data_IF_105797109414
#
_entry.id   IF_105797109414
#
_cell.length_a   1.000
_cell.length_b   1.000
_cell.length_c   1.000
_cell.angle_alpha   90.00
_cell.angle_beta   90.00
_cell.angle_gamma   90.00
#
_symmetry.space_group_name_H-M   'P 1'
#
loop_
_entity.id
_entity.type
_entity.pdbx_description
1 polymer ?
#
# COMPACT_ATOMS: atom_id res chain seq x y z
N UNK A 1 32.37 -48.21 -1.42
CA UNK A 1 31.00 -48.23 -1.39
C UNK A 1 30.96 -47.08 -0.02
N UNK A 2 31.12 -45.82 -0.12
CA UNK A 2 30.22 -45.26 -0.76
C UNK A 2 28.59 -45.23 0.54
N UNK A 3 29.81 -44.37 2.20
CA UNK A 3 28.73 -44.98 3.23
C UNK A 3 29.30 -42.81 3.80
N UNK A 4 30.52 -42.54 3.67
CA UNK A 4 30.53 -41.27 4.61
C UNK A 4 29.78 -40.27 3.91
N UNK A 5 29.96 -40.27 2.17
CA UNK A 5 29.34 -38.77 2.19
C UNK A 5 28.25 -38.29 2.37
N UNK A 6 27.32 -39.46 2.54
CA UNK A 6 25.74 -39.14 2.72
C UNK A 6 25.27 -38.41 4.05
N UNK A 7 25.87 -38.47 4.96
CA UNK A 7 25.73 -37.58 6.48
C UNK A 7 25.88 -36.82 6.36
N UNK A 8 27.44 -35.96 5.82
CA UNK A 8 27.55 -34.83 5.56
C UNK A 8 26.55 -33.75 5.16
N UNK A 9 25.57 -34.21 3.66
CA UNK A 9 24.97 -33.52 3.47
C UNK A 9 23.82 -33.54 4.08
N UNK A 10 23.35 -34.12 4.55
CA UNK A 10 22.11 -34.13 5.43
C UNK A 10 21.97 -32.86 6.20
N UNK A 11 23.45 -33.09 7.30
CA UNK A 11 23.47 -32.14 8.41
C UNK A 11 23.60 -30.74 7.69
N UNK A 12 24.23 -30.55 6.52
CA UNK A 12 24.38 -29.41 6.04
C UNK A 12 23.20 -29.27 5.04
N UNK A 13 21.78 -29.96 4.75
CA UNK A 13 20.52 -29.20 4.48
C UNK A 13 19.83 -29.53 5.06
N UNK A 14 19.75 -29.52 6.87
CA UNK A 14 19.26 -29.62 8.03
C UNK A 14 19.18 -27.52 8.48
N UNK A 15 20.80 -27.60 8.21
CA UNK A 15 21.21 -26.39 8.70
C UNK A 15 20.61 -25.08 7.70
N UNK A 16 20.74 -25.30 6.21
CA UNK A 16 19.90 -24.68 5.28
C UNK A 16 18.82 -24.30 5.22
N UNK A 17 18.11 -25.41 6.29
CA UNK A 17 15.98 -25.20 6.48
C UNK A 17 15.73 -24.36 7.35
N UNK A 18 17.20 -23.94 8.42
CA UNK A 18 16.78 -22.81 9.47
C UNK A 18 17.25 -21.57 9.06
N UNK A 19 17.38 -20.78 7.90
CA UNK A 19 17.81 -19.94 6.78
C UNK A 19 16.32 -19.31 6.30
N UNK A 20 15.41 -20.11 6.08
CA UNK A 20 14.04 -19.50 5.78
C UNK A 20 13.96 -18.32 6.32
N UNK A 21 13.94 -17.41 5.25
CA UNK A 21 13.89 -15.95 5.47
C UNK A 21 12.57 -15.38 5.46
N UNK A 22 13.03 -15.28 6.94
CA UNK A 22 11.90 -14.43 7.57
C UNK A 22 11.30 -12.86 7.08
N UNK A 23 10.91 -13.21 6.09
CA UNK A 23 9.95 -11.96 5.62
C UNK A 23 8.62 -11.71 6.35
N UNK A 24 8.64 -11.88 7.58
CA UNK A 24 7.95 -11.02 8.82
C UNK A 24 8.00 -9.69 9.01
N UNK A 25 7.53 -8.70 8.65
CA UNK A 25 7.18 -7.67 9.18
C UNK A 25 7.46 -7.76 10.37
N UNK A 26 8.41 -7.03 11.16
CA UNK A 26 8.42 -6.78 12.56
C UNK A 26 6.84 -6.24 13.26
N UNK A 27 5.81 -6.72 12.89
CA UNK A 27 4.76 -6.33 13.40
C UNK A 27 3.70 -7.78 13.23
N UNK A 28 3.92 -8.48 12.16
CA UNK A 28 4.15 -9.82 12.31
C UNK A 28 4.78 -10.70 13.25
N UNK A 29 5.49 -10.76 13.70
CA UNK A 29 6.17 -11.19 14.24
C UNK A 29 5.76 -11.03 15.74
N UNK A 30 5.47 -9.84 15.90
CA UNK A 30 4.70 -9.35 17.83
C UNK A 30 3.56 -10.11 17.65
N UNK A 31 2.74 -10.19 16.51
CA UNK A 31 1.28 -10.61 16.32
C UNK A 31 1.25 -12.08 16.82
N UNK A 32 2.41 -12.90 16.10
CA UNK A 32 2.42 -14.42 16.65
C UNK A 32 3.31 -14.56 18.12
N UNK A 33 3.86 -13.81 18.44
CA UNK A 33 4.18 -13.83 19.58
C UNK A 33 3.10 -13.90 20.75
N UNK A 34 2.35 -12.89 20.49
CA UNK A 34 0.80 -12.39 21.23
C UNK A 34 0.16 -13.47 21.05
N UNK A 35 -0.37 -14.10 19.89
CA UNK A 35 -0.93 -15.40 20.16
C UNK A 35 -0.59 -16.47 20.54
N UNK A 36 1.13 -16.65 20.74
CA UNK A 36 1.48 -17.88 21.45
C UNK A 36 1.48 -17.09 23.14
N UNK A 37 1.29 -16.11 23.77
CA UNK A 37 1.04 -15.87 24.83
C UNK A 37 -0.19 -15.84 25.25
N UNK A 38 -1.44 -15.28 24.53
CA UNK A 38 -3.17 -16.07 24.44
C UNK A 38 -3.03 -17.23 24.61
N UNK A 39 -2.34 -18.36 24.45
CA UNK A 39 -2.12 -19.60 24.33
C UNK A 39 -2.12 -20.10 25.41
N UNK A 40 -0.81 -19.44 26.32
CA UNK A 40 -0.04 -19.90 27.70
C UNK A 40 -1.10 -19.32 28.47
N UNK A 41 -1.99 -18.11 28.26
CA UNK A 41 -2.73 -17.34 28.95
C UNK A 41 -3.77 -18.36 29.50
N UNK A 42 -4.43 -18.95 28.34
CA UNK A 42 -5.91 -19.83 28.47
C UNK A 42 -5.28 -21.53 29.24
N UNK A 43 -4.29 -21.68 29.07
CA UNK A 43 -3.31 -22.88 29.91
C UNK A 43 -3.14 -22.46 31.11
N UNK A 44 -2.86 -21.17 31.22
CA UNK A 44 -2.90 -20.67 32.96
C UNK A 44 -3.97 -20.69 33.63
N UNK A 45 -4.86 -20.42 33.15
CA UNK A 45 -5.95 -20.38 33.65
C UNK A 45 -7.15 -21.62 33.47
N UNK A 46 -6.45 -22.24 32.89
CA UNK A 46 -7.61 -23.76 32.76
C UNK A 46 -6.87 -24.49 33.75
N UNK A 47 -5.36 -24.34 33.93
CA UNK A 47 -4.77 -25.09 35.13
C UNK A 47 -4.62 -24.16 36.51
N UNK A 48 -6.29 -23.03 36.78
CA UNK A 48 -6.14 -22.83 38.07
C UNK A 48 -5.34 -21.29 38.62
N UNK A 49 -4.17 -20.58 37.51
CA UNK A 49 -3.39 -19.98 37.78
C UNK A 49 -3.77 -18.46 37.34
N UNK A 50 -4.74 -18.11 37.81
CA UNK A 50 -5.09 -16.68 37.20
C UNK A 50 -3.96 -15.40 37.33
N UNK A 51 -3.16 -15.46 38.56
CA UNK A 51 -2.51 -14.46 38.43
C UNK A 51 -1.50 -14.49 37.05
N UNK A 52 -0.85 -15.78 36.57
CA UNK A 52 -0.40 -15.79 35.73
C UNK A 52 -1.13 -16.23 34.52
N UNK A 53 -1.91 -16.16 34.03
CA UNK A 53 -2.59 -16.06 32.76
C UNK A 53 -2.98 -14.46 32.75
N UNK A 54 -3.39 -13.74 33.65
CA UNK A 54 -3.65 -12.53 33.60
C UNK A 54 -2.26 -11.37 33.32
N UNK A 55 -1.41 -12.05 34.06
CA UNK A 55 0.35 -11.48 33.57
C UNK A 55 0.78 -11.92 31.98
N UNK A 56 0.09 -13.17 31.40
CA UNK A 56 -0.01 -13.09 29.98
C UNK A 56 -0.58 -12.27 28.47
N UNK A 57 -1.34 -12.19 29.27
CA UNK A 57 -2.65 -11.97 28.31
C UNK A 57 -2.27 -9.90 28.41
N UNK A 58 -2.14 -9.32 29.48
CA UNK A 58 -1.44 -7.91 29.09
C UNK A 58 -0.21 -7.80 28.48
N UNK A 59 0.74 -9.16 28.73
CA UNK A 59 2.04 -9.21 27.96
C UNK A 59 1.66 -9.18 26.59
N UNK A 60 0.45 -10.12 25.93
CA UNK A 60 0.09 -10.05 24.61
C UNK A 60 -0.45 -9.09 24.35
N UNK A 61 -1.19 -8.23 24.70
CA UNK A 61 -2.09 -6.88 24.58
C UNK A 61 -0.91 -6.16 24.36
N UNK A 62 0.31 -5.98 24.93
CA UNK A 62 1.18 -5.13 24.94
C UNK A 62 2.26 -5.30 23.26
N UNK A 63 2.29 -6.36 23.30
CA UNK A 63 2.83 -7.25 21.88
C UNK A 63 1.82 -6.96 20.64
N UNK A 64 0.39 -6.70 20.79
CA UNK A 64 -0.29 -6.46 20.12
C UNK A 64 -0.52 -5.16 19.53
N UNK A 65 -0.55 -4.06 20.93
CA UNK A 65 -0.30 -2.57 20.88
C UNK A 65 0.98 -2.43 19.70
N UNK A 66 1.97 -2.26 20.23
CA UNK A 66 3.76 -2.36 19.94
C UNK A 66 3.04 -3.03 18.23
N UNK A 67 2.90 -3.94 18.07
CA UNK A 67 2.58 -4.17 16.53
C UNK A 67 1.79 -3.09 15.91
N UNK A 68 0.36 -2.73 16.11
CA UNK A 68 -0.66 -2.14 15.91
C UNK A 68 -0.09 -0.26 15.30
N UNK A 69 0.90 0.22 16.33
CA UNK A 69 1.69 1.28 16.37
C UNK A 69 2.94 1.24 15.30
N UNK A 70 3.19 0.31 14.83
CA UNK A 70 4.38 -0.35 14.00
C UNK A 70 3.39 0.11 12.82
N UNK A 71 2.30 -1.09 12.29
CA UNK A 71 1.91 -0.81 11.00
C UNK A 71 1.20 0.85 11.03
N UNK A 72 0.56 1.67 12.39
CA UNK A 72 -0.15 2.86 11.99
C UNK A 72 0.85 3.56 11.47
N UNK A 73 2.45 3.48 12.00
CA UNK A 73 3.86 4.14 11.37
C UNK A 73 3.82 3.59 10.26
N UNK A 74 3.76 2.63 9.56
CA UNK A 74 3.87 1.82 8.26
C UNK A 74 2.79 2.40 7.15
N UNK A 75 1.74 2.63 7.74
CA UNK A 75 0.35 3.66 6.68
C UNK A 75 0.28 4.70 6.96
N UNK A 76 0.88 5.59 8.33
CA UNK A 76 1.12 6.90 8.51
C UNK A 76 2.37 7.56 7.80
N UNK A 77 3.10 6.74 7.17
CA UNK A 77 4.26 7.14 6.28
C UNK A 77 3.73 7.03 4.63
N UNK A 78 2.20 7.13 4.68
CA UNK A 78 1.57 7.92 3.48
C UNK A 78 1.38 9.15 3.87
N UNK A 79 2.02 10.19 3.97
CA UNK A 79 2.31 11.36 4.81
C UNK A 79 0.80 12.26 4.05
N UNK A 80 -0.06 12.83 4.70
CA UNK A 80 -0.95 13.81 4.58
C UNK A 80 -0.65 15.29 3.24
N UNK A 81 0.69 15.44 4.36
CA UNK A 81 1.43 16.21 3.54
C UNK A 81 2.23 16.08 2.00
N UNK A 82 2.13 15.19 1.56
CA UNK A 82 2.96 14.76 0.33
C UNK A 82 1.92 14.94 -0.41
N UNK A 83 0.53 14.17 -0.28
CA UNK A 83 -0.53 14.82 -1.46
C UNK A 83 -0.88 16.08 -1.67
N UNK A 84 -0.60 17.02 -0.74
CA UNK A 84 -0.51 18.63 -0.61
C UNK A 84 0.46 19.20 -1.33
N UNK A 85 1.66 18.43 -1.09
CA UNK A 85 2.75 19.14 -1.63
C UNK A 85 2.93 18.79 -2.80
N UNK A 86 2.57 17.57 -3.89
CA UNK A 86 2.25 16.73 -4.90
C UNK A 86 1.14 18.14 -5.35
N UNK A 87 0.08 18.26 -5.11
CA UNK A 87 -0.48 19.12 -5.50
C UNK A 87 -0.43 20.41 -5.71
N UNK A 88 0.09 20.91 -4.97
CA UNK A 88 0.51 22.78 -4.76
C UNK A 88 1.68 22.49 -6.24
N UNK A 89 2.68 21.35 -5.86
CA UNK A 89 3.34 21.16 -7.31
C UNK A 89 3.04 21.34 -8.70
N UNK A 90 1.96 20.62 -8.88
CA UNK A 90 0.74 20.48 -9.89
C UNK A 90 0.13 21.69 -10.18
N UNK A 91 -0.26 22.49 -9.28
CA UNK A 91 -0.75 23.49 -9.33
C UNK A 91 0.10 24.77 -10.11
N UNK A 92 1.49 24.86 -9.35
CA UNK A 92 2.30 25.90 -10.09
C UNK A 92 2.72 25.49 -11.08
N UNK A 93 2.91 23.99 -11.09
CA UNK A 93 3.18 23.88 -12.76
C UNK A 93 2.58 24.31 -13.63
N UNK A 94 0.83 24.37 -13.33
CA UNK A 94 0.01 24.49 -14.70
C UNK A 94 -0.08 26.22 -14.29
N UNK A 95 0.45 26.98 -13.57
CA UNK A 95 0.21 28.35 -13.75
C UNK A 95 1.39 28.81 -14.60
N UNK A 96 2.53 28.14 -14.21
CA UNK A 96 3.52 28.44 -14.78
C UNK A 96 3.81 27.76 -16.73
N UNK A 97 3.31 26.80 -17.04
CA UNK A 97 2.76 26.48 -18.22
C UNK A 97 1.82 27.63 -19.06
N UNK A 98 1.12 28.35 -17.76
CA UNK A 98 -0.19 29.22 -18.96
C UNK A 98 0.44 30.70 -18.78
N UNK A 99 1.75 30.91 -17.85
CA UNK A 99 2.11 32.05 -17.97
C UNK A 99 3.52 31.52 -19.27
N UNK A 100 3.90 30.44 -19.51
CA UNK A 100 4.68 30.41 -20.51
C UNK A 100 3.74 30.57 -22.20
N UNK A 101 3.13 30.19 -21.95
CA UNK A 101 2.06 30.27 -23.24
C UNK A 101 1.42 31.77 -23.49
N UNK A 102 0.80 32.73 -22.09
CA UNK A 102 0.52 33.83 -22.72
C UNK A 102 2.40 34.88 -22.92
N UNK A 103 2.96 34.57 -22.60
CA UNK A 103 3.90 34.90 -23.00
C UNK A 103 4.39 34.88 -24.34
N UNK A 104 4.80 33.64 -24.11
CA UNK A 104 5.37 33.39 -26.37
C UNK A 104 3.58 34.40 -27.11
N UNK A 105 2.67 34.00 -26.79
CA UNK A 105 1.25 34.80 -27.00
C UNK A 105 2.08 36.82 -27.40
N UNK A 106 2.69 36.89 -26.18
CA UNK A 106 2.80 38.66 -26.20
C UNK A 106 4.52 38.27 -26.91
N UNK A 107 5.18 37.65 -27.75
CA UNK A 107 6.24 38.17 -28.10
C UNK A 107 7.04 38.03 -26.84
N UNK A 108 7.45 37.84 -26.04
CA UNK A 108 8.05 38.40 -24.73
C UNK A 108 9.51 37.53 -24.91
N UNK A 109 10.62 38.46 -24.57
CA UNK A 109 11.73 38.19 -24.69
C UNK A 109 12.30 37.30 -24.58
N UNK A 110 12.90 36.34 -25.28
CA UNK A 110 13.24 34.61 -25.32
C UNK A 110 13.93 34.44 -23.99
N UNK A 111 15.05 35.56 -23.26
CA UNK A 111 15.77 35.38 -21.97
C UNK A 111 14.67 34.82 -21.03
N UNK A 112 13.61 35.96 -20.75
CA UNK A 112 12.09 35.64 -19.79
C UNK A 112 11.69 34.50 -19.87
N UNK A 113 10.96 34.06 -21.26
CA UNK A 113 10.80 32.04 -22.07
C UNK A 113 11.17 31.24 -21.54
N UNK A 114 12.62 31.17 -21.75
CA UNK A 114 13.96 30.50 -21.14
C UNK A 114 13.92 30.36 -19.77
N UNK A 115 13.62 31.72 -18.75
CA UNK A 115 13.58 31.05 -17.38
C UNK A 115 12.29 30.61 -16.86
N UNK A 116 11.14 31.18 -17.84
CA UNK A 116 9.76 30.37 -16.85
C UNK A 116 10.56 28.57 -18.00
N UNK A 117 10.46 28.84 -18.71
CA UNK A 117 10.90 26.71 -18.95
C UNK A 117 11.95 26.41 -18.11
N UNK A 118 12.99 27.13 -17.37
CA UNK A 118 13.58 26.66 -16.51
C UNK A 118 13.10 26.09 -15.43
N UNK A 119 12.25 26.78 -14.66
CA UNK A 119 11.12 26.64 -13.77
C UNK A 119 10.06 25.21 -13.86
N UNK A 120 9.39 25.37 -15.17
CA UNK A 120 9.04 24.57 -15.52
C UNK A 120 9.46 23.09 -15.37
N UNK A 121 10.33 22.97 -15.65
CA UNK A 121 11.59 21.68 -15.97
C UNK A 121 12.09 21.49 -14.84
N UNK A 122 12.35 22.67 -13.49
CA UNK A 122 12.82 22.34 -12.32
C UNK A 122 11.67 21.58 -11.30
N UNK A 123 10.41 22.36 -11.35
CA UNK A 123 8.99 21.70 -10.54
C UNK A 123 8.66 20.16 -11.36
N UNK A 124 8.78 20.17 -12.85
CA UNK A 124 8.53 18.84 -13.13
C UNK A 124 9.70 17.67 -12.47
N UNK A 125 11.12 17.92 -12.40
CA UNK A 125 11.98 17.38 -11.91
C UNK A 125 11.97 16.84 -10.39
N UNK A 126 10.96 17.88 -9.05
CA UNK A 126 10.47 17.57 -8.24
C UNK A 126 9.67 16.78 -8.01
N UNK A 127 8.77 16.85 -8.32
CA UNK A 127 7.30 16.21 -8.62
C UNK A 127 7.73 14.43 -9.13
N UNK A 128 8.82 14.64 -10.35
CA UNK A 128 9.38 13.02 -10.67
C UNK A 128 10.18 12.47 -8.94
N UNK A 129 10.82 13.56 -8.71
CA UNK A 129 11.74 12.94 -7.46
C UNK A 129 10.80 12.31 -6.27
N UNK A 130 9.87 12.79 -6.26
CA UNK A 130 8.40 12.75 -5.24
C UNK A 130 8.06 11.41 -5.51
N UNK A 131 7.37 11.54 -6.90
CA UNK A 131 6.70 10.31 -7.10
C UNK A 131 7.83 8.77 -7.17
N UNK A 132 9.06 9.17 -7.43
CA UNK A 132 10.27 8.05 -7.39
C UNK A 132 10.27 7.82 -5.84
N UNK A 133 10.19 8.42 -5.30
CA UNK A 133 10.62 7.73 -3.78
C UNK A 133 9.36 7.65 -3.76
N UNK A 134 7.96 7.65 -3.86
CA UNK A 134 6.71 6.75 -3.11
C UNK A 134 6.56 5.49 -4.25
N UNK A 135 7.16 5.43 -5.63
CA UNK A 135 6.84 4.58 -5.79
C UNK A 135 7.68 3.03 -5.50
N UNK A 136 8.14 2.96 -4.04
CA UNK A 136 8.36 1.70 -3.47
C UNK A 136 7.90 1.61 -1.98
N UNK A 137 6.84 2.90 -1.97
CA UNK A 137 6.72 2.72 -0.12
C UNK A 137 5.34 2.07 -0.15
N UNK A 138 4.58 0.97 -1.12
CA UNK A 138 3.61 0.56 -0.84
C UNK A 138 3.99 -0.58 -1.73
N UNK A 139 4.02 -1.80 -0.84
CA UNK A 139 4.26 -2.70 -1.25
C UNK A 139 2.92 -3.69 -1.93
N UNK A 140 2.93 -3.44 -2.95
CA UNK A 140 1.78 -4.22 -3.92
C UNK A 140 2.11 -5.81 -3.42
N UNK A 141 1.45 -6.50 -3.42
CA UNK A 141 1.03 -7.73 -2.91
C UNK A 141 2.04 -8.32 -4.46
N UNK A 142 3.04 -9.25 -4.35
CA UNK A 142 3.67 -9.68 -5.67
C UNK A 142 2.63 -10.27 -6.72
N UNK A 143 1.59 -10.85 -6.51
CA UNK A 143 0.30 -11.46 -7.32
C UNK A 143 0.21 -10.14 -8.32
N UNK A 144 -0.16 -9.00 -8.16
CA UNK A 144 -0.56 -7.62 -8.44
C UNK A 144 0.66 -6.84 -9.13
N UNK A 145 1.94 -7.37 -9.26
CA UNK A 145 3.18 -6.63 -10.10
C UNK A 145 3.33 -7.02 -11.16
N UNK A 146 2.57 -7.70 -11.73
CA UNK A 146 2.85 -7.64 -13.14
C UNK A 146 1.58 -7.05 -13.88
N UNK A 147 0.68 -6.95 -12.87
CA UNK A 147 -0.51 -6.20 -13.50
C UNK A 147 -0.47 -4.88 -13.28
N UNK A 148 0.20 -4.35 -12.14
CA UNK A 148 0.60 -2.38 -12.20
C UNK A 148 1.99 -2.14 -12.75
N UNK A 149 2.59 -2.98 -13.44
CA UNK A 149 3.77 -2.50 -14.09
C UNK A 149 3.04 -3.04 -15.50
N UNK A 150 1.63 -3.49 -16.02
CA UNK A 150 1.32 -3.10 -17.07
C UNK A 150 0.31 -1.93 -17.05
N UNK A 151 -0.25 -1.73 -16.13
CA UNK A 151 -0.84 -0.17 -16.03
C UNK A 151 0.22 0.81 -16.27
N UNK A 152 1.10 0.79 -15.45
CA UNK A 152 1.88 1.59 -15.34
C UNK A 152 2.60 2.16 -16.85
N UNK A 153 3.39 0.96 -17.93
CA UNK A 153 4.01 0.82 -19.03
C UNK A 153 2.32 1.51 -19.76
N UNK A 154 1.26 1.62 -19.62
CA UNK A 154 0.45 1.87 -20.29
C UNK A 154 0.07 3.33 -20.34
N UNK A 155 -0.06 3.53 -19.16
CA UNK A 155 0.33 5.36 -18.60
C UNK A 155 1.34 5.89 -19.35
N UNK A 156 2.59 5.20 -19.50
CA UNK A 156 3.91 6.05 -20.38
C UNK A 156 3.87 5.83 -21.69
N UNK A 157 3.15 5.13 -22.50
CA UNK A 157 2.04 5.21 -23.50
C UNK A 157 1.15 6.12 -24.12
N UNK A 158 0.57 6.55 -23.04
CA UNK A 158 -0.50 7.46 -23.18
C UNK A 158 0.45 8.78 -23.15
N UNK A 159 0.80 8.85 -22.27
CA UNK A 159 2.20 10.21 -22.17
C UNK A 159 3.06 10.33 -23.66
N UNK A 160 3.56 9.26 -24.24
CA UNK A 160 3.94 9.47 -25.54
C UNK A 160 3.05 9.65 -26.81
N UNK A 161 1.75 9.41 -27.09
CA UNK A 161 1.03 9.87 -27.71
C UNK A 161 0.58 11.30 -27.65
N UNK A 162 0.45 11.56 -25.75
CA UNK A 162 0.02 12.82 -26.21
C UNK A 162 1.24 14.01 -26.46
N UNK A 163 2.95 13.67 -25.82
CA UNK A 163 3.67 14.64 -26.55
C UNK A 163 3.64 14.50 -28.39
N UNK A 164 3.07 13.41 -28.75
CA UNK A 164 3.86 12.97 -30.51
C UNK A 164 2.23 13.91 -30.85
N UNK A 165 0.95 13.96 -30.31
CA UNK A 165 -0.19 14.94 -30.68
C UNK A 165 0.07 15.84 -30.74
N UNK A 166 1.27 16.88 -29.73
CA UNK A 166 1.09 17.95 -29.65
C UNK A 166 2.37 18.39 -30.61
N UNK A 167 3.24 17.64 -30.89
CA UNK A 167 4.07 17.65 -32.41
C UNK A 167 3.69 17.88 -33.22
N UNK A 168 2.46 17.12 -33.87
CA UNK A 168 1.82 16.78 -34.71
C UNK A 168 1.15 18.28 -35.07
N UNK A 169 0.61 18.88 -34.17
CA UNK A 169 -0.57 19.88 -33.74
C UNK A 169 0.64 21.56 -34.40
N UNK A 170 1.72 21.35 -33.85
CA UNK A 170 2.67 22.00 -34.10
C UNK A 170 3.32 22.16 -35.80
N UNK A 171 3.08 21.17 -35.93
CA UNK A 171 3.78 20.48 -37.70
C UNK A 171 2.15 21.02 -38.49
N UNK A 172 1.51 21.53 -38.30
CA UNK A 172 0.32 21.93 -39.09
C UNK A 172 -0.72 20.02 -39.33
N UNK A 173 -0.53 19.46 -38.98
CA UNK A 173 -1.11 18.06 -38.90
C UNK A 173 -2.36 17.89 -37.71
N UNK A 174 -3.32 18.54 -37.91
CA UNK A 174 -3.97 19.07 -36.98
C UNK A 174 -5.06 17.34 -37.00
N UNK A 175 -5.63 16.77 -37.81
CA UNK A 175 -6.68 15.63 -37.99
C UNK A 175 -5.48 14.60 -37.31
N UNK A 176 -4.42 14.43 -37.35
CA UNK A 176 -3.88 13.13 -36.97
C UNK A 176 -3.44 13.60 -35.56
N UNK A 177 -2.90 14.80 -35.35
CA UNK A 177 -2.80 15.05 -33.56
C UNK A 177 -4.41 15.00 -32.87
N UNK A 178 -5.58 14.73 -33.65
CA UNK A 178 -7.11 14.85 -32.95
C UNK A 178 -7.03 13.39 -32.67
N UNK A 179 -6.60 12.69 -34.09
CA UNK A 179 -6.73 10.92 -33.64
C UNK A 179 -5.54 10.11 -32.70
N UNK A 180 -4.82 10.91 -32.39
CA UNK A 180 -3.46 10.77 -31.38
C UNK A 180 -4.06 11.09 -29.88
N UNK A 181 -4.49 12.23 -29.86
CA UNK A 181 -5.40 12.56 -28.66
C UNK A 181 -6.21 11.75 -28.12
N UNK A 182 -7.42 11.37 -29.24
CA UNK A 182 -9.01 10.43 -28.82
C UNK A 182 -8.19 9.29 -28.35
N UNK A 183 -6.70 8.70 -29.06
CA UNK A 183 -6.59 7.15 -29.02
C UNK A 183 -6.40 7.65 -27.33
N UNK A 184 -5.21 8.19 -27.22
CA UNK A 184 -4.72 8.52 -25.55
C UNK A 184 -5.92 8.59 -24.60
N UNK A 185 -6.64 9.31 -25.12
CA UNK A 185 -8.30 9.34 -24.01
C UNK A 185 -8.30 7.98 -23.64
N UNK A 186 -8.89 7.45 -24.73
CA UNK A 186 -9.74 6.42 -24.65
C UNK A 186 -8.30 5.20 -24.19
N UNK A 187 -7.42 5.21 -24.15
CA UNK A 187 -6.55 4.56 -23.26
C UNK A 187 -6.26 4.63 -22.04
N UNK A 188 -6.55 6.12 -21.53
CA UNK A 188 -6.76 7.05 -19.93
C UNK A 188 -7.84 6.26 -19.38
N UNK A 189 -9.29 6.28 -20.17
CA UNK A 189 -10.74 5.61 -19.45
C UNK A 189 -10.05 3.72 -18.93
N UNK A 190 -9.35 2.99 -20.09
CA UNK A 190 -9.02 1.83 -19.86
C UNK A 190 -8.30 1.77 -18.71
N UNK A 191 -7.11 2.70 -18.88
CA UNK A 191 -6.07 2.22 -17.32
C UNK A 191 -6.69 2.99 -16.01
N UNK A 192 -7.56 3.97 -15.94
CA UNK A 192 -8.40 4.45 -14.94
C UNK A 192 -9.37 3.16 -14.82
N UNK A 193 -10.20 2.37 -15.33
CA UNK A 193 -10.82 1.18 -15.00
C UNK A 193 -9.83 0.22 -14.40
N UNK A 194 -9.11 -0.17 -15.37
CA UNK A 194 -7.68 -1.30 -14.69
C UNK A 194 -6.99 -0.64 -13.83
N UNK A 195 -7.03 0.60 -13.46
CA UNK A 195 -6.36 0.91 -11.63
C UNK A 195 -7.75 0.73 -10.80
N UNK A 196 -9.10 0.69 -10.74
CA UNK A 196 -9.89 0.58 -10.04
C UNK A 196 -10.27 -0.41 -9.98
N UNK A 197 -10.18 -1.50 -11.11
CA UNK A 197 -10.24 -2.90 -10.82
C UNK A 197 -9.34 -3.66 -9.82
N UNK A 198 -7.95 -2.98 -9.98
CA UNK A 198 -7.06 -3.91 -10.05
C UNK A 198 -7.18 -3.23 -7.74
N UNK A 199 -7.06 -1.95 -7.62
CA UNK A 199 -7.80 -1.34 -6.29
C UNK A 199 -8.94 -2.37 -5.69
N UNK A 200 -9.64 -2.64 -5.90
CA UNK A 200 -11.38 -3.65 -5.98
C UNK A 200 -10.17 -4.97 -5.65
N UNK A 201 -10.01 -5.65 -6.44
CA UNK A 201 -8.83 -7.25 -5.98
C UNK A 201 -7.73 -6.92 -5.44
N UNK A 202 -7.34 -5.73 -5.18
CA UNK A 202 -6.62 -5.69 -3.66
C UNK A 202 -7.49 -5.41 -2.62
N UNK A 203 -8.16 -4.86 -2.39
CA UNK A 203 -9.23 -4.75 -1.49
C UNK A 203 -10.11 -5.70 -1.04
N UNK A 204 -10.46 -6.57 -2.14
CA UNK A 204 -11.10 -8.10 -1.72
C UNK A 204 -10.29 -8.91 -1.32
N UNK A 205 -8.94 -8.77 -1.66
CA UNK A 205 -7.95 -10.01 -0.90
C UNK A 205 -7.65 -9.70 0.58
N UNK A 206 -7.45 -8.44 0.77
CA UNK A 206 -6.97 -7.50 2.01
C UNK A 206 -8.71 -7.45 3.10
N UNK A 207 -9.52 -7.77 2.58
CA UNK A 207 -11.01 -7.19 3.32
C UNK A 207 -11.74 -8.48 3.10
N UNK A 208 -10.87 -10.21 2.54
CA UNK A 208 -11.31 -10.85 2.80
C UNK A 208 -10.46 -11.89 4.04
N UNK A 209 -9.80 -11.35 4.74
CA UNK A 209 -9.53 -12.20 5.84
C UNK A 209 -10.42 -12.54 7.22
N UNK A 210 -11.40 -11.91 7.45
CA UNK A 210 -12.67 -12.51 8.06
C UNK A 210 -13.70 -12.70 7.52
N UNK A 211 -14.18 -14.13 6.51
CA UNK A 211 -14.94 -14.45 6.06
C UNK A 211 -16.50 -14.38 6.23
N UNK A 212 -17.79 -14.11 6.15
CA UNK A 212 -19.27 -13.88 6.40
C UNK A 212 -18.92 -14.83 7.49
N UNK A 213 -19.04 -15.92 7.34
CA UNK A 213 -19.17 -17.06 8.38
C UNK A 213 -18.06 -16.89 9.53
N UNK A 214 -16.80 -16.05 9.19
CA UNK A 214 -16.08 -15.71 10.84
C UNK A 214 -16.94 -14.74 11.71
N UNK A 215 -17.51 -13.50 10.56
CA UNK A 215 -18.28 -12.43 11.31
C UNK A 215 -19.43 -12.90 12.27
N UNK A 216 -20.21 -13.64 11.23
CA UNK A 216 -21.37 -14.57 11.89
C UNK A 216 -21.12 -15.30 13.30
N UNK A 217 -20.10 -16.26 13.01
CA UNK A 217 -19.94 -17.06 14.25
C UNK A 217 -19.09 -16.37 15.45
N UNK A 218 -18.78 -14.85 15.06
CA UNK A 218 -18.12 -13.61 16.37
C UNK A 218 -19.40 -12.62 16.54
N UNK A 219 -20.49 -12.80 16.05
CA UNK A 219 -21.55 -12.31 16.13
C UNK A 219 -22.52 -13.04 17.10
N UNK A 220 -22.49 -14.36 16.71
CA UNK A 220 -23.00 -14.99 18.08
C UNK A 220 -22.76 -15.39 18.92
N UNK A 221 -21.53 -15.53 19.11
CA UNK A 221 -20.37 -15.56 20.41
C UNK A 221 -20.30 -14.61 21.30
N UNK A 222 -20.64 -13.27 20.95
CA UNK A 222 -20.60 -12.04 21.37
C UNK A 222 -22.11 -12.01 22.06
N UNK A 223 -23.32 -11.91 21.42
CA UNK A 223 -24.30 -12.29 21.72
C UNK A 223 -24.36 -13.50 23.31
N UNK A 224 -24.24 -14.43 22.30
CA UNK A 224 -24.00 -15.88 24.18
C UNK A 224 -23.25 -15.03 25.07
N UNK A 225 -21.87 -14.52 25.21
CA UNK A 225 -20.88 -13.62 26.29
C UNK A 225 -22.06 -12.84 26.65
N UNK A 226 -22.61 -11.79 26.23
CA UNK A 226 -23.67 -11.09 26.43
C UNK A 226 -25.01 -11.25 27.65
N UNK A 227 -25.53 -12.49 26.96
CA UNK A 227 -26.10 -13.26 28.05
C UNK A 227 -26.16 -13.57 28.99
N UNK A 228 -24.58 -14.63 28.94
CA UNK A 228 -23.73 -15.07 30.26
C UNK A 228 -23.21 -13.85 31.69
N UNK A 229 -23.02 -12.77 30.53
CA UNK A 229 -22.37 -11.65 31.47
C UNK A 229 -23.62 -11.10 32.21
N UNK A 230 -24.96 -10.86 31.54
CA UNK A 230 -26.53 -10.47 32.50
C UNK A 230 -27.00 -11.61 32.92
N UNK A 231 -26.75 -12.45 33.04
CA UNK A 231 -27.18 -13.86 33.71
C UNK A 231 -26.05 -13.70 35.20
N UNK A 232 -24.55 -13.76 35.29
CA UNK A 232 -24.01 -13.29 36.10
C UNK A 232 -23.74 -12.07 36.77
N UNK A 233 -23.86 -10.85 36.25
CA UNK A 233 -24.51 -9.64 37.12
C UNK A 233 -26.06 -10.12 38.11
N UNK A 234 -26.90 -10.50 37.38
CA UNK A 234 -28.37 -10.84 38.08
C UNK A 234 -27.94 -11.50 39.36
N UNK A 235 -26.94 -12.53 39.15
CA UNK A 235 -26.79 -13.64 40.31
C UNK A 235 -25.87 -12.97 41.78
N UNK A 236 -25.12 -12.07 41.04
CA UNK A 236 -24.22 -10.90 41.59
C UNK A 236 -25.63 -10.03 42.80
N UNK A 237 -26.24 -9.57 41.85
CA UNK A 237 -27.04 -8.78 42.70
C UNK A 237 -28.16 -9.52 43.32
N UNK A 238 -28.65 -10.31 42.90
CA UNK A 238 -29.42 -11.02 43.81
C UNK A 238 -29.16 -11.78 45.41
N UNK A 239 -27.46 -11.51 45.78
CA UNK A 239 -26.97 -12.20 46.31
C UNK A 239 -26.94 -11.13 47.83
#
# INVERSE_FOLDING_TARGET
>A
MQRTTLSGMIVSLLLFCCGGVLLGSDADELRERAKALQKKASISAEQGKPDQAERLERESADLLEAAERLDLKAKGSGEPGIDKEVRHLKDRLQDLRAKEQKMREANAPEKELAEVRQQVAGTDRELHLIHAHHAGKGKLPPDFHAQAEKIAAASRRIHHLRVAAQNLKMADAHDLAHQLMEKAEAMEREVQEGKQRLAAEIQKVHGGEHGPDVVRELKEEIERLRAEVKELRQKVENR
#
